data_IF_458710359989
#
_entry.id   IF_458710359989
#
_cell.length_a   1.000
_cell.length_b   1.000
_cell.length_c   1.000
_cell.angle_alpha   90.00
_cell.angle_beta   90.00
_cell.angle_gamma   90.00
#
_symmetry.space_group_name_H-M   'P 1'
#
loop_
_entity.id
_entity.type
_entity.pdbx_description
1 polymer ?
#
# COMPACT_ATOMS: atom_id res chain seq x y z
N UNK A 1 21.15 -19.44 17.23
CA UNK A 1 21.39 -17.86 16.02
C UNK A 1 20.10 -17.30 15.79
N UNK A 2 19.53 -15.95 16.58
CA UNK A 2 18.21 -15.54 16.61
C UNK A 2 18.75 -13.88 17.22
N UNK A 3 19.50 -12.88 15.67
CA UNK A 3 19.60 -11.36 16.42
C UNK A 3 17.77 -11.01 15.65
N UNK A 4 17.11 -10.49 16.17
CA UNK A 4 15.66 -9.70 16.70
C UNK A 4 16.43 -8.60 15.91
N UNK A 5 15.84 -8.22 14.82
CA UNK A 5 16.22 -6.55 14.25
C UNK A 5 14.68 -6.26 15.07
N UNK A 6 14.98 -5.72 15.93
CA UNK A 6 13.65 -5.29 16.84
C UNK A 6 14.79 -3.63 17.17
N UNK A 7 15.09 -2.94 15.80
CA UNK A 7 15.43 -1.49 16.40
C UNK A 7 15.80 -0.49 15.39
N UNK A 8 14.58 0.40 14.76
CA UNK A 8 14.91 1.64 13.79
C UNK A 8 13.74 2.35 13.93
N UNK A 9 13.30 2.71 15.04
CA UNK A 9 11.95 3.40 15.57
C UNK A 9 12.72 4.76 16.49
N UNK A 10 13.86 5.37 16.16
CA UNK A 10 14.76 6.07 17.44
C UNK A 10 13.99 7.60 17.20
N UNK A 11 13.53 7.73 18.69
CA UNK A 11 12.76 8.99 18.87
C UNK A 11 14.10 9.97 18.81
N UNK A 12 13.84 11.00 17.74
CA UNK A 12 15.10 12.16 18.30
C UNK A 12 13.82 13.15 18.91
N UNK A 13 13.91 13.73 20.33
CA UNK A 13 13.55 14.64 20.91
C UNK A 13 14.33 15.89 20.48
N UNK A 14 14.26 16.60 19.71
CA UNK A 14 14.41 18.22 19.63
C UNK A 14 13.36 19.07 18.47
N UNK A 15 13.31 20.11 18.87
CA UNK A 15 12.07 21.59 18.48
C UNK A 15 12.42 21.72 17.20
N UNK A 16 11.74 20.92 16.14
CA UNK A 16 10.94 21.87 14.56
C UNK A 16 10.43 20.45 14.27
N UNK A 17 9.28 20.82 13.67
CA UNK A 17 8.27 20.49 12.95
C UNK A 17 8.29 19.17 12.54
N UNK A 18 8.33 18.13 13.71
CA UNK A 18 7.88 16.68 13.83
C UNK A 18 7.11 15.98 12.32
N UNK A 19 7.89 15.81 11.04
CA UNK A 19 7.27 15.10 10.29
C UNK A 19 7.29 14.03 10.47
N UNK A 20 6.69 13.41 11.73
CA UNK A 20 6.78 12.12 11.89
C UNK A 20 6.63 11.39 10.80
N UNK A 21 7.70 10.35 10.36
CA UNK A 21 8.01 9.85 9.13
C UNK A 21 7.03 8.41 9.55
N UNK A 22 5.82 8.45 9.04
CA UNK A 22 4.64 7.26 9.27
C UNK A 22 5.20 6.19 8.49
N UNK A 23 6.46 5.53 9.17
CA UNK A 23 6.27 3.42 8.28
C UNK A 23 5.53 3.20 8.02
N UNK A 24 5.30 2.95 6.70
CA UNK A 24 3.77 1.56 6.28
C UNK A 24 4.63 0.53 6.53
N UNK A 25 3.42 -0.24 7.06
CA UNK A 25 3.56 -1.41 7.76
C UNK A 25 3.86 -2.51 6.12
N UNK A 26 3.85 -4.00 6.29
CA UNK A 26 4.02 -4.65 5.07
C UNK A 26 3.06 -5.50 5.00
N UNK A 27 2.63 -5.78 3.64
CA UNK A 27 1.69 -6.74 3.00
C UNK A 27 2.11 -7.71 2.68
N UNK A 28 1.90 -9.22 3.01
CA UNK A 28 2.14 -10.44 2.78
C UNK A 28 0.64 -10.78 1.38
N UNK A 29 1.15 -11.08 0.40
CA UNK A 29 0.57 -11.46 -1.22
C UNK A 29 0.18 -12.42 -1.11
N UNK A 30 -0.61 -13.40 -1.60
CA UNK A 30 -1.14 -14.71 -1.76
C UNK A 30 -0.21 -15.38 -2.69
N UNK A 31 0.30 -15.07 -3.47
CA UNK A 31 1.33 -15.04 -4.46
C UNK A 31 3.01 -15.27 -3.97
N UNK A 32 2.77 -15.43 -2.33
CA UNK A 32 4.37 -15.10 -1.62
C UNK A 32 4.77 -14.04 -1.69
N UNK A 33 4.42 -12.78 -2.55
CA UNK A 33 5.28 -11.60 -2.07
C UNK A 33 4.84 -10.68 -1.04
N UNK A 34 5.83 -9.82 -0.36
CA UNK A 34 5.56 -8.65 0.70
C UNK A 34 5.66 -7.75 -0.39
N UNK A 35 4.95 -6.72 0.47
CA UNK A 35 4.80 -5.58 -0.60
C UNK A 35 4.92 -4.79 0.49
N UNK A 36 6.42 -4.20 0.25
CA UNK A 36 7.13 -3.46 1.36
C UNK A 36 6.54 -1.93 1.82
N UNK A 37 6.91 -1.56 3.21
CA UNK A 37 6.36 -0.29 3.68
C UNK A 37 6.47 0.36 2.79
N UNK A 38 8.34 0.66 2.23
CA UNK A 38 8.57 1.74 1.89
C UNK A 38 8.40 1.52 0.43
N UNK A 39 7.95 0.61 -0.47
CA UNK A 39 6.96 0.85 -1.50
C UNK A 39 5.88 1.62 -1.37
N UNK A 40 5.07 1.22 -0.47
CA UNK A 40 3.95 1.66 -0.35
C UNK A 40 4.08 3.55 -0.12
N UNK A 41 4.82 3.53 0.70
CA UNK A 41 4.79 5.03 1.41
C UNK A 41 5.64 5.52 0.27
N UNK A 42 6.34 5.20 -0.84
CA UNK A 42 6.50 5.41 -2.45
C UNK A 42 5.29 6.33 -3.13
N UNK A 43 4.80 5.08 -2.93
CA UNK A 43 3.34 5.05 -3.94
C UNK A 43 2.30 5.80 -3.41
N UNK A 44 2.40 6.54 -1.90
CA UNK A 44 1.82 7.35 -0.87
C UNK A 44 1.99 8.50 -1.06
N UNK A 45 3.63 8.88 -1.51
CA UNK A 45 4.16 10.09 -1.81
C UNK A 45 3.95 10.93 -2.78
N UNK A 46 3.41 9.43 -4.21
CA UNK A 46 3.48 10.07 -6.08
C UNK A 46 2.00 10.40 -5.65
N UNK A 47 0.86 10.39 -4.45
CA UNK A 47 -0.68 10.53 -4.83
C UNK A 47 -0.64 12.26 -5.15
N UNK A 48 0.23 13.14 -4.45
CA UNK A 48 0.16 14.58 -5.14
C UNK A 48 0.46 15.30 -6.49
N UNK A 49 1.43 13.97 -6.85
CA UNK A 49 1.61 14.43 -8.09
C UNK A 49 0.47 13.49 -9.49
N UNK A 50 -0.01 12.58 -8.39
CA UNK A 50 -1.03 11.89 -9.52
C UNK A 50 -1.77 12.94 -10.49
N UNK A 51 -2.51 12.57 -11.97
CA UNK A 51 -3.62 12.77 -12.45
C UNK A 51 -4.19 12.29 -11.71
N UNK A 52 -5.73 13.17 -11.77
CA UNK A 52 -7.02 12.26 -11.33
C UNK A 52 -7.38 11.41 -12.06
N UNK A 53 -6.91 10.84 -13.32
CA UNK A 53 -7.26 10.20 -14.20
C UNK A 53 -6.83 8.16 -14.12
N UNK A 54 -5.45 8.43 -12.57
CA UNK A 54 -5.20 7.52 -12.31
C UNK A 54 -5.46 6.94 -11.07
N UNK A 55 -6.06 7.33 -10.51
CA UNK A 55 -6.66 7.12 -9.24
C UNK A 55 -8.79 7.11 -9.53
N UNK A 56 -8.70 5.95 -8.73
CA UNK A 56 -9.68 5.42 -9.40
C UNK A 56 -10.91 5.22 -8.31
N UNK A 57 -12.21 5.49 -7.92
CA UNK A 57 -13.24 5.13 -7.00
C UNK A 57 -12.87 3.18 -6.80
N UNK A 58 -12.89 3.08 -5.07
CA UNK A 58 -12.82 2.01 -4.51
C UNK A 58 -14.15 2.04 -3.71
N UNK A 59 -15.48 3.14 -3.54
CA UNK A 59 -16.55 3.13 -3.33
C UNK A 59 -16.15 3.89 -1.47
N UNK A 60 -16.95 4.09 -0.53
CA UNK A 60 -16.94 4.67 0.75
C UNK A 60 -16.61 3.95 1.80
N UNK A 61 -16.51 4.30 2.62
CA UNK A 61 -16.33 3.98 4.59
C UNK A 61 -16.83 4.88 5.25
N UNK A 62 -17.53 3.94 6.52
CA UNK A 62 -17.31 5.08 7.54
C UNK A 62 -17.28 5.05 8.55
N UNK A 63 -15.76 5.85 8.98
CA UNK A 63 -15.07 5.82 10.23
C UNK A 63 -15.19 6.95 10.87
N UNK A 64 -15.21 7.16 12.41
CA UNK A 64 -15.42 8.08 13.24
C UNK A 64 -16.34 9.41 13.24
N UNK A 65 -17.94 8.66 12.73
CA UNK A 65 -18.70 9.50 12.33
C UNK A 65 -19.33 10.24 10.93
N UNK A 66 -18.02 9.93 10.33
CA UNK A 66 -17.61 10.32 8.88
C UNK A 66 -17.75 9.25 7.69
N UNK A 67 -18.43 9.74 6.60
CA UNK A 67 -18.22 8.86 5.15
C UNK A 67 -16.94 9.63 4.56
N UNK A 68 -15.94 8.76 4.26
CA UNK A 68 -14.57 8.97 3.94
C UNK A 68 -14.72 8.36 2.48
N UNK A 69 -14.57 8.76 1.28
CA UNK A 69 -14.35 8.38 -0.16
C UNK A 69 -12.95 7.36 -0.17
N UNK A 70 -13.09 5.97 -0.63
CA UNK A 70 -11.98 5.00 -0.92
C UNK A 70 -11.37 5.65 -2.08
N UNK A 71 -10.02 5.43 -2.48
CA UNK A 71 -9.37 5.73 -4.08
C UNK A 71 -8.60 4.09 -4.00
N UNK A 72 -8.35 4.19 -5.73
CA UNK A 72 -7.87 3.19 -5.42
C UNK A 72 -6.48 3.18 -6.75
N UNK A 73 -5.40 2.71 -6.75
CA UNK A 73 -4.31 3.21 -7.29
C UNK A 73 -3.50 1.86 -7.73
N UNK A 74 -2.77 1.78 -9.11
CA UNK A 74 -1.74 0.91 -9.10
C UNK A 74 -0.53 1.13 -8.91
N UNK A 75 0.33 0.34 -8.07
CA UNK A 75 1.63 0.38 -7.10
C UNK A 75 2.40 -0.06 -8.09
N UNK A 76 3.61 0.72 -8.46
CA UNK A 76 4.84 0.54 -8.47
C UNK A 76 5.50 -0.61 -8.00
N UNK A 77 6.21 -1.58 -8.62
CA UNK A 77 6.60 -3.03 -7.59
C UNK A 77 7.73 -3.75 -8.28
N UNK A 78 8.74 -3.71 -7.52
CA UNK A 78 10.08 -4.06 -8.11
C UNK A 78 10.02 -5.32 -9.22
N UNK A 79 10.90 -6.02 -9.96
CA UNK A 79 10.73 -6.60 -11.13
C UNK A 79 10.41 -8.22 -10.13
N UNK A 80 11.04 -8.22 -9.05
CA UNK A 80 11.06 -9.35 -8.64
C UNK A 80 9.79 -9.82 -7.87
N UNK A 81 9.06 -9.08 -7.86
CA UNK A 81 7.57 -8.99 -7.12
C UNK A 81 6.68 -9.93 -8.32
N UNK A 82 7.25 -10.04 -9.65
CA UNK A 82 6.32 -10.45 -10.65
C UNK A 82 6.99 -12.46 -10.61
N UNK A 83 5.73 -13.53 -9.94
CA UNK A 83 6.20 -14.51 -9.36
C UNK A 83 5.27 -15.88 -10.68
N UNK A 84 6.19 -15.99 -11.48
CA UNK A 84 5.60 -16.95 -12.72
C UNK A 84 5.30 -16.63 -13.87
N UNK A 85 4.64 -16.96 -14.65
CA UNK A 85 4.00 -16.46 -15.81
C UNK A 85 2.59 -15.79 -15.98
N UNK A 86 1.73 -15.73 -14.93
CA UNK A 86 0.78 -15.01 -14.70
C UNK A 86 0.67 -13.46 -14.33
N UNK A 87 0.59 -12.80 -15.29
CA UNK A 87 0.69 -11.36 -15.25
C UNK A 87 -0.14 -10.66 -13.81
N UNK A 88 0.31 -10.37 -12.77
CA UNK A 88 -0.18 -9.49 -11.76
C UNK A 88 0.30 -8.08 -11.49
N UNK A 89 -0.86 -7.07 -10.77
CA UNK A 89 -0.34 -6.18 -10.27
C UNK A 89 -0.68 -5.54 -9.25
N UNK A 90 -0.74 -4.55 -8.37
CA UNK A 90 -0.82 -4.39 -6.92
C UNK A 90 -1.56 -3.15 -6.99
N UNK A 91 -2.30 -3.16 -6.08
CA UNK A 91 -3.27 -1.79 -5.64
C UNK A 91 -2.92 -1.50 -4.70
N UNK A 92 -3.19 -0.30 -4.52
CA UNK A 92 -3.52 0.47 -3.10
C UNK A 92 -4.65 1.30 -2.70
N UNK A 93 -5.29 0.29 -2.17
CA UNK A 93 -6.32 1.15 -1.51
C UNK A 93 -6.19 2.26 -0.49
N UNK A 94 -6.75 3.58 -0.11
CA UNK A 94 -6.11 4.54 0.72
C UNK A 94 -7.41 5.17 0.70
N UNK A 95 -7.58 6.14 1.49
CA UNK A 95 -8.91 7.31 1.63
C UNK A 95 -8.84 8.57 1.95
N UNK A 96 -9.75 9.87 1.70
CA UNK A 96 -9.23 10.95 1.82
C UNK A 96 -8.43 11.52 2.24
N UNK A 97 -7.71 11.13 3.50
CA UNK A 97 -6.63 11.69 4.60
C UNK A 97 -5.59 10.50 3.83
N UNK A 98 -5.36 9.91 2.60
CA UNK A 98 -3.95 8.93 2.41
C UNK A 98 -3.47 8.20 3.40
N UNK A 99 -4.54 8.11 4.12
CA UNK A 99 -4.25 6.66 5.19
C UNK A 99 -4.34 5.22 4.26
N UNK A 100 -3.80 4.45 4.13
CA UNK A 100 -3.79 2.95 3.60
C UNK A 100 -5.23 2.30 4.71
N UNK A 101 -5.58 1.18 3.38
CA UNK A 101 -6.55 0.72 3.59
C UNK A 101 -6.29 -0.86 3.78
N UNK A 102 -6.12 -1.24 2.67
CA UNK A 102 -5.36 -2.07 1.86
C UNK A 102 -4.56 -2.13 1.04
N UNK A 103 -3.81 -3.36 0.49
CA UNK A 103 -2.92 -3.82 -0.57
C UNK A 103 -3.70 -4.81 -1.16
N UNK A 104 -4.08 -4.66 -2.67
CA UNK A 104 -4.44 -5.91 -3.11
C UNK A 104 -3.81 -6.52 -4.12
N UNK A 105 -3.64 -7.89 -4.05
CA UNK A 105 -2.65 -8.91 -5.74
C UNK A 105 -4.25 -8.61 -6.64
N UNK A 106 -3.75 -8.05 -8.16
CA UNK A 106 -4.74 -8.34 -8.94
C UNK A 106 -4.50 -9.12 -9.87
N UNK A 107 -4.85 -10.40 -10.42
CA UNK A 107 -4.39 -11.14 -11.36
C UNK A 107 -5.09 -10.91 -12.39
N UNK A 108 -4.19 -11.21 -13.22
CA UNK A 108 -5.02 -10.80 -15.18
C UNK A 108 -4.60 -11.96 -15.99
N UNK A 109 -6.12 -12.44 -15.75
CA UNK A 109 -6.08 -13.39 -16.87
C UNK A 109 -7.21 -13.04 -18.34
N UNK A 110 -7.01 -13.80 -19.19
CA UNK A 110 -7.88 -13.54 -20.74
C UNK A 110 -9.52 -13.61 -20.38
N UNK A 111 -9.74 -14.29 -19.38
CA UNK A 111 -11.27 -14.36 -19.26
C UNK A 111 -11.78 -13.09 -18.04
N UNK A 112 -10.80 -12.25 -17.56
CA UNK A 112 -10.91 -11.33 -16.08
C UNK A 112 -10.00 -10.99 -15.40
N UNK A 113 -10.03 -10.70 -14.26
CA UNK A 113 -9.80 -10.14 -13.21
C UNK A 113 -10.06 -11.24 -12.22
N UNK A 114 -8.91 -11.35 -11.50
CA UNK A 114 -9.60 -12.10 -9.75
C UNK A 114 -8.47 -10.83 -8.78
N UNK A 115 -9.41 -10.32 -7.76
CA UNK A 115 -8.69 -9.72 -6.78
C UNK A 115 -8.39 -10.45 -5.59
N UNK A 116 -7.55 -10.55 -5.02
CA UNK A 116 -6.70 -11.29 -3.73
C UNK A 116 -6.46 -9.82 -2.45
N UNK A 117 -6.93 -9.97 -1.40
CA UNK A 117 -6.43 -9.38 -0.13
C UNK A 117 -4.98 -9.66 -0.15
N UNK A 118 -4.46 -8.50 -0.13
CA UNK A 118 -2.72 -8.92 1.05
C UNK A 118 -3.26 -8.57 2.59
N UNK A 119 -2.21 -9.47 3.21
CA UNK A 119 -2.46 -9.83 4.75
C UNK A 119 -1.64 -8.69 5.41
N UNK A 120 -1.88 -7.34 6.18
CA UNK A 120 -0.83 -6.74 6.99
C UNK A 120 0.04 -7.55 7.99
N UNK A 121 0.99 -7.13 8.52
CA UNK A 121 2.26 -7.65 9.20
C UNK A 121 2.77 -6.85 10.59
#
# INVERSE_FOLDING_TARGET
>A
MRTSTLLRCLFTWLVTAITTVQCQNDYHCSNGVVVEGDVIQRALNDISTDSPSTLYAAGTLYVNNEYLNRWWKTITVPESYYVGDTETSYRLIFDDNKIVRSIQLVYHFRSGIQISQCTEV
#
